data_IF_184453634706
#
_entry.id   IF_184453634706
#
_cell.length_a   1.000
_cell.length_b   1.000
_cell.length_c   1.000
_cell.angle_alpha   90.00
_cell.angle_beta   90.00
_cell.angle_gamma   90.00
#
_symmetry.space_group_name_H-M   'P 1'
#
loop_
_entity.id
_entity.type
_entity.pdbx_description
1 polymer ?
#
# COMPACT_ATOMS: atom_id res chain seq x y z
N UNK A 1 10.59 -26.63 2.58
CA UNK A 1 10.50 -25.96 1.54
C UNK A 1 8.71 -25.83 0.62
N UNK A 2 7.97 -25.74 1.44
CA UNK A 2 6.72 -25.48 0.82
C UNK A 2 6.35 -23.77 0.79
N UNK A 3 7.12 -23.36 2.00
CA UNK A 3 6.61 -21.65 1.89
C UNK A 3 8.21 -20.92 2.35
N UNK A 4 9.02 -21.54 1.98
CA UNK A 4 10.42 -20.88 1.81
C UNK A 4 10.85 -20.28 1.58
N UNK A 5 11.76 -19.06 1.48
CA UNK A 5 12.29 -18.04 0.77
C UNK A 5 13.69 -18.60 -0.23
N UNK A 6 14.11 -20.17 0.18
CA UNK A 6 14.99 -20.59 -0.70
C UNK A 6 16.17 -20.09 -0.57
N UNK A 7 17.49 -19.99 -1.46
CA UNK A 7 18.44 -18.90 -1.74
C UNK A 7 18.17 -17.92 -1.88
N UNK A 8 18.70 -16.80 -0.76
CA UNK A 8 19.23 -15.86 -0.42
C UNK A 8 20.37 -14.45 -1.06
N UNK A 9 21.20 -15.63 -1.38
CA UNK A 9 22.65 -14.63 -2.37
C UNK A 9 23.62 -15.40 -3.22
N UNK A 10 24.36 -15.49 -3.51
CA UNK A 10 25.37 -16.00 -3.98
C UNK A 10 26.57 -16.27 -3.56
N UNK A 11 27.58 -17.31 -3.74
CA UNK A 11 28.72 -17.23 -2.96
C UNK A 11 30.19 -16.67 -3.18
N UNK A 12 30.16 -16.32 -4.39
CA UNK A 12 31.55 -15.74 -4.65
C UNK A 12 31.82 -14.44 -4.96
N UNK A 13 31.05 -13.54 -5.47
CA UNK A 13 30.69 -12.13 -5.54
C UNK A 13 29.51 -11.83 -5.67
N UNK A 14 29.03 -11.24 -4.58
CA UNK A 14 29.20 -10.13 -3.63
C UNK A 14 29.54 -10.84 -2.45
N UNK A 15 29.33 -12.03 -2.24
CA UNK A 15 29.45 -12.68 -1.06
C UNK A 15 28.42 -12.07 0.52
N UNK A 16 27.54 -11.48 0.04
CA UNK A 16 26.40 -10.94 1.12
C UNK A 16 25.38 -10.68 0.45
N UNK A 17 24.06 -10.58 0.88
CA UNK A 17 22.81 -10.09 0.49
C UNK A 17 22.53 -8.95 0.13
N UNK A 18 22.28 -9.12 -1.56
CA UNK A 18 22.22 -7.83 -1.93
C UNK A 18 21.05 -6.38 -0.90
N UNK A 19 21.52 -5.28 -0.50
CA UNK A 19 20.55 -4.13 0.08
C UNK A 19 19.25 -4.31 -0.88
N UNK A 20 18.12 -4.20 0.04
CA UNK A 20 16.46 -4.42 -0.51
C UNK A 20 16.37 -5.58 -1.28
N UNK A 21 16.78 -7.01 -0.90
CA UNK A 21 16.36 -8.20 -1.04
C UNK A 21 15.31 -8.93 -0.33
N UNK A 22 14.31 -8.75 -1.31
CA UNK A 22 12.96 -9.33 -0.47
C UNK A 22 13.09 -10.38 0.12
N UNK A 23 12.56 -9.84 1.84
CA UNK A 23 12.53 -10.91 2.83
C UNK A 23 11.13 -10.80 3.29
N UNK A 24 10.98 -11.64 4.30
CA UNK A 24 9.75 -11.83 5.76
C UNK A 24 10.31 -10.41 6.39
N UNK A 25 8.94 -9.88 6.71
CA UNK A 25 8.97 -9.15 7.42
C UNK A 25 7.62 -8.67 7.71
N UNK A 26 7.05 -7.13 8.65
CA UNK A 26 6.08 -6.55 8.60
C UNK A 26 5.48 -6.25 7.58
N UNK A 27 4.02 -6.47 7.15
CA UNK A 27 3.05 -6.12 5.65
C UNK A 27 2.31 -5.07 6.56
N UNK A 28 1.89 -4.28 5.84
CA UNK A 28 1.19 -2.87 5.97
C UNK A 28 1.24 -2.06 7.37
N UNK A 29 0.39 -1.00 7.48
CA UNK A 29 0.52 0.20 7.97
C UNK A 29 1.64 1.40 7.53
N UNK A 30 1.66 1.44 6.13
CA UNK A 30 2.05 2.30 5.38
C UNK A 30 0.87 3.18 5.05
N UNK A 31 1.30 4.64 4.58
CA UNK A 31 0.85 5.29 4.14
C UNK A 31 0.44 5.11 2.30
N UNK A 32 -0.64 4.72 1.94
CA UNK A 32 -1.11 4.38 0.76
C UNK A 32 -1.74 5.31 -0.13
N UNK A 33 -1.29 5.97 -1.17
CA UNK A 33 -2.32 6.71 -2.20
C UNK A 33 -2.68 5.70 -3.62
N UNK A 34 -3.99 6.23 -3.39
CA UNK A 34 -5.05 6.05 -4.78
C UNK A 34 -5.28 7.05 -5.80
N UNK A 35 -4.61 7.45 -6.70
CA UNK A 35 -4.39 8.68 -7.66
C UNK A 35 -5.54 7.74 -8.76
N UNK A 36 -6.47 8.85 -9.47
CA UNK A 36 -7.14 9.03 -9.98
C UNK A 36 -8.38 8.65 -10.02
N UNK A 37 -8.76 8.50 -8.73
CA UNK A 37 -10.41 8.03 -7.77
C UNK A 37 -11.42 9.32 -8.23
N UNK A 38 -12.91 8.45 -8.55
CA UNK A 38 -13.61 9.45 -9.37
C UNK A 38 -14.78 9.45 -7.89
N UNK A 39 -15.00 10.58 -7.88
CA UNK A 39 -15.80 11.13 -7.08
C UNK A 39 -17.62 11.01 -7.70
N UNK A 40 -18.37 9.54 -7.38
CA UNK A 40 -19.76 9.92 -7.29
C UNK A 40 -20.83 10.29 -7.03
N UNK A 41 -20.91 10.36 -5.58
CA UNK A 41 -21.64 11.32 -5.10
C UNK A 41 -20.85 12.23 -3.49
N UNK A 42 -21.68 13.39 -3.97
CA UNK A 42 -21.70 14.24 -3.15
C UNK A 42 -22.93 14.98 -2.49
N UNK A 43 -23.05 14.91 -0.64
CA UNK A 43 -24.60 15.38 -0.38
C UNK A 43 -23.94 16.31 0.85
N UNK A 44 -23.95 17.89 0.79
CA UNK A 44 -23.18 18.32 1.70
C UNK A 44 -24.53 18.53 3.33
N UNK A 45 -25.31 18.33 2.81
CA UNK A 45 -26.40 18.43 3.88
C UNK A 45 -25.76 17.26 5.05
N UNK A 46 -25.58 16.13 4.76
CA UNK A 46 -25.38 14.76 5.58
C UNK A 46 -23.54 14.97 5.54
N UNK A 47 -22.87 15.82 5.32
CA UNK A 47 -21.58 15.55 5.24
C UNK A 47 -20.82 14.19 4.49
N UNK A 48 -21.73 13.73 3.56
CA UNK A 48 -21.31 12.17 2.82
C UNK A 48 -20.39 12.89 1.07
N UNK A 49 -19.50 12.28 1.60
CA UNK A 49 -18.48 12.03 -0.09
C UNK A 49 -19.02 10.40 -0.39
N UNK A 50 -18.95 10.42 -1.35
CA UNK A 50 -18.86 8.48 -2.42
C UNK A 50 -17.74 8.39 -3.31
N UNK A 51 -16.84 7.66 -2.91
CA UNK A 51 -15.58 7.76 -3.76
C UNK A 51 -15.95 6.66 -4.76
N UNK A 52 -15.75 6.42 -5.88
CA UNK A 52 -15.74 4.95 -6.89
C UNK A 52 -14.89 4.18 -6.36
N UNK A 53 -14.47 3.28 -5.41
CA UNK A 53 -13.35 2.03 -5.59
C UNK A 53 -13.22 1.71 -4.24
N UNK A 54 -12.20 1.12 -3.99
CA UNK A 54 -11.63 1.11 -2.31
C UNK A 54 -10.89 1.71 -2.28
N UNK A 55 -10.49 2.05 -0.98
CA UNK A 55 -10.26 3.45 -0.23
C UNK A 55 -9.43 2.68 1.13
N UNK A 56 -7.62 2.91 1.05
CA UNK A 56 -6.44 2.23 1.76
C UNK A 56 -7.07 2.95 3.52
N UNK A 57 -6.79 1.48 4.10
CA UNK A 57 -7.49 1.64 5.43
C UNK A 57 -8.35 1.12 5.92
N UNK A 58 -8.40 1.13 7.05
CA UNK A 58 -9.43 0.40 8.21
C UNK A 58 -10.68 1.50 8.38
N UNK A 59 -11.97 0.76 8.09
CA UNK A 59 -13.46 1.52 9.27
C UNK A 59 -12.62 2.48 9.47
N UNK A 60 -13.11 3.73 9.70
CA UNK A 60 -12.76 5.09 10.41
C UNK A 60 -11.42 5.22 10.81
N UNK A 61 -10.52 4.89 9.84
CA UNK A 61 -9.19 5.63 9.57
C UNK A 61 -9.40 6.75 8.91
N UNK A 62 -8.48 8.45 9.14
CA UNK A 62 -8.34 9.19 8.78
C UNK A 62 -7.71 9.17 7.45
N UNK A 63 -8.72 9.51 6.81
CA UNK A 63 -7.86 9.80 5.17
C UNK A 63 -7.68 11.22 4.47
N UNK A 64 -6.74 11.57 3.80
CA UNK A 64 -6.68 12.57 3.32
C UNK A 64 -6.72 12.59 1.93
N UNK A 65 -7.80 13.63 1.26
CA UNK A 65 -8.37 13.82 -0.10
C UNK A 65 -7.78 15.04 -0.48
N UNK A 66 -6.76 14.77 -1.57
CA UNK A 66 -6.68 16.41 -2.56
C UNK A 66 -6.47 15.57 -3.71
N UNK A 67 -7.13 17.23 -4.80
CA UNK A 67 -6.76 17.28 -6.00
C UNK A 67 -5.72 17.14 -6.23
N UNK A 68 -5.69 16.41 -7.64
CA UNK A 68 -4.81 15.99 -8.17
C UNK A 68 -4.76 17.02 -9.03
N UNK A 69 -3.24 18.11 -8.91
CA UNK A 69 -2.79 18.89 -9.73
C UNK A 69 -2.24 18.61 -11.08
#
# INVERSE_FOLDING_TARGET
HHREPGSVGACAKPGRIHKGKKMAGRMGNETVTIKRMKIVYLNPEKNLLGIKGPIPGAKNSLVIIRKLT
#
